data_IF_370192182419
#
_entry.id   IF_370192182419
#
_cell.length_a   1.000
_cell.length_b   1.000
_cell.length_c   1.000
_cell.angle_alpha   90.00
_cell.angle_beta   90.00
_cell.angle_gamma   90.00
#
_symmetry.space_group_name_H-M   'P 1'
#
loop_
_entity.id
_entity.type
_entity.pdbx_description
1 polymer ?
#
# COMPACT_ATOMS: atom_id res chain seq x y z
N UNK A 1 -12.74 7.74 9.40
CA UNK A 1 -13.91 8.92 9.77
C UNK A 1 -14.41 9.68 8.45
N UNK A 2 -15.64 10.32 8.56
CA UNK A 2 -16.03 10.90 7.86
C UNK A 2 -16.63 12.46 8.41
N UNK A 3 -16.31 13.54 8.07
CA UNK A 3 -16.72 14.77 8.46
C UNK A 3 -18.15 15.25 7.79
N UNK A 4 -19.03 15.29 8.44
CA UNK A 4 -20.52 15.82 8.16
C UNK A 4 -20.91 17.30 8.98
N UNK A 5 -21.58 18.07 8.39
CA UNK A 5 -22.37 19.27 9.36
C UNK A 5 -21.53 19.47 10.93
N UNK A 6 -20.38 19.58 10.24
CA UNK A 6 -19.60 19.89 12.10
C UNK A 6 -18.78 19.16 12.51
N UNK A 7 -19.51 17.70 12.32
CA UNK A 7 -19.49 16.69 13.30
C UNK A 7 -18.67 15.17 13.06
N UNK A 8 -17.50 15.25 13.57
CA UNK A 8 -16.23 13.93 13.20
C UNK A 8 -17.68 12.46 13.57
N UNK A 9 -17.44 11.51 12.49
CA UNK A 9 -18.18 10.20 12.42
C UNK A 9 -17.15 9.33 12.37
N UNK A 10 -17.48 8.18 13.43
CA UNK A 10 -16.77 7.04 12.88
C UNK A 10 -17.59 5.91 12.08
N UNK A 11 -17.00 5.80 11.02
CA UNK A 11 -17.59 4.54 10.40
C UNK A 11 -17.08 3.25 10.35
N UNK A 12 -17.63 2.02 10.00
CA UNK A 12 -16.79 0.67 10.43
C UNK A 12 -17.78 -0.03 9.43
N UNK A 13 -17.56 -1.19 9.38
CA UNK A 13 -18.12 -2.11 8.62
C UNK A 13 -18.01 -3.42 9.58
N UNK A 14 -19.49 -3.65 9.49
CA UNK A 14 -19.94 -5.16 10.60
C UNK A 14 -20.25 -5.94 9.68
N UNK A 15 -19.25 -7.44 9.96
CA UNK A 15 -19.35 -8.57 9.37
C UNK A 15 -20.33 -9.46 9.64
N UNK A 16 -20.46 -10.68 9.05
CA UNK A 16 -21.01 -11.25 9.07
C UNK A 16 -20.86 -12.81 8.72
N UNK A 17 -20.02 -13.52 9.92
CA UNK A 17 -19.45 -15.06 9.37
C UNK A 17 -19.81 -16.50 9.60
N UNK A 18 -19.50 -17.18 8.65
CA UNK A 18 -19.92 -18.85 9.07
C UNK A 18 -18.86 -19.22 8.97
N UNK A 19 -18.26 -20.40 10.02
CA UNK A 19 -17.47 -21.34 9.76
C UNK A 19 -17.65 -22.90 9.29
N UNK A 20 -18.98 -22.72 8.49
CA UNK A 20 -19.71 -24.08 7.87
C UNK A 20 -20.60 -24.05 6.88
N UNK A 21 -20.48 -22.72 6.31
CA UNK A 21 -21.07 -22.59 4.75
C UNK A 21 -20.73 -23.78 4.24
N UNK A 22 -21.50 -23.98 3.47
CA UNK A 22 -21.81 -25.29 2.83
C UNK A 22 -20.87 -25.09 1.22
N UNK A 23 -20.07 -25.82 1.09
CA UNK A 23 -19.31 -26.11 -0.33
C UNK A 23 -18.46 -25.24 -0.80
N UNK A 24 -17.77 -24.01 0.28
CA UNK A 24 -17.19 -23.49 0.34
C UNK A 24 -15.83 -23.84 1.17
N UNK A 25 -14.50 -23.47 0.55
CA UNK A 25 -13.35 -24.28 1.21
C UNK A 25 -13.05 -22.59 2.08
N UNK A 26 -12.23 -23.55 3.25
CA UNK A 26 -12.12 -22.42 4.54
C UNK A 26 -10.83 -21.01 4.09
N UNK A 27 -11.08 -20.19 4.21
CA UNK A 27 -10.10 -19.02 4.39
C UNK A 27 -9.54 -18.66 5.55
N UNK A 28 -8.15 -18.52 5.90
CA UNK A 28 -7.95 -17.57 7.06
C UNK A 28 -8.39 -15.83 7.01
N UNK A 29 -8.92 -15.40 8.31
CA UNK A 29 -9.44 -14.49 8.79
C UNK A 29 -8.64 -14.23 10.10
N UNK A 30 -7.62 -13.60 9.57
CA UNK A 30 -6.56 -14.00 11.23
C UNK A 30 -6.55 -15.08 11.66
N UNK A 31 -6.27 -15.40 12.96
CA UNK A 31 -6.11 -16.59 13.56
C UNK A 31 -7.30 -17.72 13.09
N UNK A 32 -8.75 -17.42 12.48
CA UNK A 32 -10.03 -18.15 12.59
C UNK A 32 -9.96 -18.36 10.91
N UNK A 33 -10.57 -19.69 10.95
CA UNK A 33 -11.06 -20.15 9.40
C UNK A 33 -12.40 -20.15 9.64
N UNK A 34 -12.93 -19.39 8.41
CA UNK A 34 -14.19 -18.75 7.89
C UNK A 34 -14.37 -19.43 6.81
N UNK A 35 -15.55 -20.12 6.47
CA UNK A 35 -16.38 -20.39 4.84
C UNK A 35 -17.15 -19.31 4.59
N UNK A 36 -17.74 -18.20 5.16
CA UNK A 36 -18.66 -17.00 4.91
C UNK A 36 -17.69 -15.77 5.54
N UNK A 37 -17.37 -15.21 4.83
CA UNK A 37 -17.16 -13.59 5.52
C UNK A 37 -18.45 -12.40 4.71
N UNK A 38 -19.23 -11.61 5.09
CA UNK A 38 -19.75 -10.61 4.05
C UNK A 38 -20.11 -9.55 5.37
N UNK A 39 -19.31 -8.34 4.24
CA UNK A 39 -20.23 -6.77 5.05
C UNK A 39 -21.41 -6.42 4.84
N UNK A 40 -22.31 -7.09 5.91
CA UNK A 40 -23.39 -6.94 6.34
C UNK A 40 -24.00 -5.62 6.55
N UNK A 41 -23.71 -5.33 7.43
CA UNK A 41 -24.01 -3.73 8.19
C UNK A 41 -22.97 -2.15 8.25
N UNK A 42 -23.28 -1.15 7.83
CA UNK A 42 -22.26 -0.31 7.93
C UNK A 42 -22.97 0.54 9.06
N UNK A 43 -21.95 0.84 10.65
CA UNK A 43 -21.97 1.74 11.34
C UNK A 43 -21.21 2.86 11.35
N UNK A 44 -22.23 3.84 11.67
CA UNK A 44 -21.48 5.31 12.28
C UNK A 44 -21.98 6.09 13.43
N UNK A 45 -20.88 6.34 14.31
CA UNK A 45 -20.91 6.60 15.41
C UNK A 45 -20.72 8.46 15.16
N UNK A 46 -21.31 9.40 15.82
CA UNK A 46 -20.89 10.19 15.75
C UNK A 46 -19.92 10.73 17.18
N UNK A 47 -18.80 11.22 16.96
CA UNK A 47 -17.50 11.30 17.75
C UNK A 47 -17.47 12.25 19.04
N UNK A 48 -18.59 13.17 18.90
CA UNK A 48 -19.27 13.95 20.09
C UNK A 48 -20.16 13.61 20.78
N UNK A 49 -21.03 13.54 20.49
CA UNK A 49 -22.31 12.60 21.15
C UNK A 49 -23.06 11.37 20.83
N UNK A 50 -22.04 10.83 20.54
CA UNK A 50 -22.09 9.11 20.89
C UNK A 50 -23.33 8.76 20.20
N UNK A 51 -24.21 9.32 18.86
CA UNK A 51 -25.47 8.76 18.56
C UNK A 51 -24.32 7.85 17.33
N UNK A 52 -25.51 6.66 17.63
CA UNK A 52 -24.80 5.21 16.77
C UNK A 52 -25.74 4.96 15.61
N UNK A 53 -25.25 5.05 14.62
CA UNK A 53 -26.47 4.33 13.31
C UNK A 53 -26.18 3.64 12.64
N UNK A 54 -26.78 2.08 12.59
CA UNK A 54 -26.70 1.13 11.74
C UNK A 54 -26.94 1.10 10.30
N UNK A 55 -26.84 0.74 9.01
CA UNK A 55 -27.72 0.80 8.30
C UNK A 55 -27.40 -0.96 7.58
N UNK A 56 -27.91 -2.04 6.99
CA UNK A 56 -27.64 -2.61 5.97
C UNK A 56 -26.55 -2.24 5.34
N UNK A 57 -25.26 -2.91 4.57
CA UNK A 57 -24.44 -2.69 3.97
C UNK A 57 -24.99 -2.04 2.52
N UNK A 58 -24.96 -1.42 1.93
CA UNK A 58 -25.07 -1.64 0.09
C UNK A 58 -24.22 -2.70 -0.44
N UNK A 59 -25.25 -3.36 -1.43
CA UNK A 59 -25.27 -4.66 -2.10
C UNK A 59 -25.25 -6.12 -1.09
N UNK A 60 -25.46 -5.78 0.07
CA UNK A 60 -25.48 -6.78 1.30
C UNK A 60 -26.60 -8.04 0.62
N UNK A 61 -25.91 -9.20 0.96
CA UNK A 61 -26.80 -10.33 0.64
C UNK A 61 -28.32 -11.00 1.21
N UNK A 62 -28.63 -12.50 0.49
CA UNK A 62 -29.74 -12.73 1.63
C UNK A 62 -29.33 -12.91 2.85
N UNK A 63 -28.38 -13.35 3.40
CA UNK A 63 -28.39 -13.62 4.75
C UNK A 63 -28.22 -12.75 5.39
N UNK A 64 -27.24 -11.29 5.16
CA UNK A 64 -27.60 -9.89 5.54
C UNK A 64 -28.81 -9.39 5.44
N UNK A 65 -29.16 -9.74 4.68
CA UNK A 65 -31.23 -8.96 4.77
C UNK A 65 -31.73 -9.97 5.78
N UNK A 66 -31.39 -10.95 5.87
CA UNK A 66 -32.21 -11.76 6.90
C UNK A 66 -32.29 -11.18 8.79
N UNK A 67 -30.86 -11.41 8.57
CA UNK A 67 -30.34 -10.55 9.98
C UNK A 67 -31.20 -8.85 9.76
N UNK A 68 -30.97 -8.05 8.62
CA UNK A 68 -31.77 -6.87 8.84
C UNK A 68 -33.09 -6.67 9.23
N UNK A 69 -33.77 -8.00 8.34
CA UNK A 69 -35.35 -8.29 9.65
C UNK A 69 -35.59 -8.98 10.35
N UNK A 70 -34.56 -9.30 11.22
CA UNK A 70 -34.45 -9.85 12.68
C UNK A 70 -34.55 -8.89 13.46
N UNK A 71 -33.64 -7.75 13.36
CA UNK A 71 -33.16 -6.46 14.18
C UNK A 71 -33.96 -5.24 13.19
N UNK A 72 -34.66 -5.27 12.50
CA UNK A 72 -35.62 -4.33 12.47
C UNK A 72 -35.66 -3.23 13.50
N UNK A 73 -35.74 -2.08 13.21
CA UNK A 73 -35.43 -1.03 14.08
C UNK A 73 -34.38 -0.49 14.86
N UNK A 74 -33.13 -1.28 14.58
CA UNK A 74 -31.65 -1.15 14.81
C UNK A 74 -31.16 -1.28 13.42
N UNK A 75 -31.31 -1.78 12.72
CA UNK A 75 -30.63 -1.58 11.53
C UNK A 75 -31.78 -1.34 10.39
N UNK A 76 -31.23 0.30 9.79
CA UNK A 76 -31.78 0.89 9.03
C UNK A 76 -31.68 0.23 7.13
N UNK A 77 -32.83 0.65 6.57
CA UNK A 77 -32.63 -0.20 4.80
C UNK A 77 -31.09 1.17 4.67
N UNK A 78 -30.78 0.18 3.33
CA UNK A 78 -29.46 0.94 3.15
C UNK A 78 -29.62 2.10 2.26
N UNK A 79 -30.48 2.55 1.28
CA UNK A 79 -31.00 3.70 1.14
C UNK A 79 -31.34 5.02 2.04
N UNK A 80 -31.41 4.80 3.33
CA UNK A 80 -31.50 5.56 4.24
C UNK A 80 -30.00 6.09 4.67
N UNK A 81 -28.93 5.66 3.74
CA UNK A 81 -27.62 5.68 4.38
C UNK A 81 -27.69 7.30 4.05
N UNK A 82 -27.40 8.87 4.30
CA UNK A 82 -27.13 9.81 4.35
C UNK A 82 -26.19 10.13 3.03
N UNK A 83 -26.50 10.98 2.44
CA UNK A 83 -25.78 10.92 0.34
C UNK A 83 -24.34 11.33 0.88
N UNK A 84 -24.01 12.47 2.34
CA UNK A 84 -22.72 12.23 2.30
C UNK A 84 -22.01 11.08 3.21
N UNK A 85 -22.60 10.38 3.37
CA UNK A 85 -21.90 8.93 3.78
C UNK A 85 -21.62 7.95 2.40
N UNK A 86 -23.13 7.97 1.84
CA UNK A 86 -22.46 7.10 0.41
C UNK A 86 -21.55 7.33 -0.02
N UNK A 87 -21.65 8.75 -0.32
CA UNK A 87 -20.18 9.12 -1.36
C UNK A 87 -18.14 8.83 -0.98
N UNK A 88 -18.53 8.41 0.22
CA UNK A 88 -17.15 8.21 1.07
C UNK A 88 -17.08 6.60 0.93
N UNK A 89 -17.97 5.75 0.88
CA UNK A 89 -17.98 4.54 1.31
C UNK A 89 -16.84 4.09 0.56
N UNK A 90 -15.61 3.19 1.37
CA UNK A 90 -14.77 2.45 0.92
C UNK A 90 -15.27 1.19 0.76
N UNK A 91 -14.82 0.34 -0.17
CA UNK A 91 -14.71 -0.86 -0.24
C UNK A 91 -14.24 -1.86 1.35
N UNK A 92 -14.71 -2.72 1.83
CA UNK A 92 -14.61 -3.48 3.09
C UNK A 92 -13.43 -4.20 2.57
N UNK A 93 -11.99 -3.76 3.72
CA UNK A 93 -10.66 -4.00 3.60
C UNK A 93 -10.80 -5.76 3.94
N UNK A 94 -11.76 -6.22 4.64
CA UNK A 94 -11.46 -7.40 5.42
C UNK A 94 -12.23 -8.80 4.62
N UNK A 95 -13.51 -8.39 3.20
CA UNK A 95 -14.18 -8.58 2.72
C UNK A 95 -13.19 -8.73 0.95
N UNK A 96 -12.17 -7.82 1.26
CA UNK A 96 -11.40 -7.39 -0.03
C UNK A 96 -10.25 -8.42 -0.22
N UNK A 97 -9.35 -8.75 1.38
CA UNK A 97 -8.60 -9.61 1.74
C UNK A 97 -8.86 -10.97 1.41
N UNK A 98 -10.45 -11.35 1.73
CA UNK A 98 -10.92 -12.82 1.99
C UNK A 98 -11.03 -13.18 0.41
N UNK A 99 -11.64 -12.09 -0.63
CA UNK A 99 -11.96 -12.59 -1.81
C UNK A 99 -10.40 -12.28 -2.45
N UNK A 100 -9.63 -11.45 -2.35
CA UNK A 100 -7.84 -11.39 -3.01
C UNK A 100 -7.52 -12.81 -2.62
N UNK A 101 -7.34 -13.51 -1.42
CA UNK A 101 -7.23 -14.66 -0.93
C UNK A 101 -7.31 -15.98 -1.63
N UNK A 102 -9.10 -15.84 -1.86
CA UNK A 102 -9.97 -16.91 -2.50
C UNK A 102 -9.02 -16.88 -4.30
N UNK A 103 -9.36 -15.67 -4.54
CA UNK A 103 -8.81 -15.12 -6.04
C UNK A 103 -6.99 -16.15 -6.13
N UNK A 104 -6.29 -15.56 -5.48
CA UNK A 104 -4.97 -15.93 -5.71
C UNK A 104 -4.82 -17.98 -5.60
N UNK A 105 -6.14 -18.44 -4.68
CA UNK A 105 -5.28 -19.71 -4.28
C UNK A 105 -6.27 -20.03 -5.37
N UNK A 106 -7.51 -20.08 -6.05
CA UNK A 106 -7.96 -20.40 -7.42
C UNK A 106 -7.09 -20.36 -8.76
N UNK A 107 -5.74 -19.38 -8.71
CA UNK A 107 -5.53 -18.98 -9.86
C UNK A 107 -3.72 -19.95 -9.42
N UNK A 108 -3.11 -20.60 -8.25
CA UNK A 108 -2.07 -21.04 -7.91
C UNK A 108 -2.29 -22.51 -8.36
N UNK A 109 -1.57 -22.91 -9.26
CA UNK A 109 -0.97 -24.61 -10.11
C UNK A 109 0.45 -24.86 -8.85
N UNK A 110 1.49 -24.36 -8.44
CA UNK A 110 2.85 -24.83 -7.82
C UNK A 110 3.94 -23.69 -6.87
N UNK A 111 3.09 -22.92 -7.05
CA UNK A 111 3.99 -21.67 -5.80
C UNK A 111 3.30 -20.77 -5.58
N UNK A 112 2.92 -20.76 -3.88
CA UNK A 112 1.93 -19.43 -3.54
C UNK A 112 2.60 -18.20 -3.73
N UNK A 113 1.86 -17.13 -4.45
CA UNK A 113 1.43 -16.00 -5.25
C UNK A 113 1.37 -15.07 -3.07
N UNK A 114 2.70 -14.36 -3.25
CA UNK A 114 2.59 -13.39 -1.63
C UNK A 114 2.03 -12.22 -2.22
N UNK A 115 1.00 -12.10 -1.20
CA UNK A 115 0.77 -10.44 -1.05
C UNK A 115 1.89 -9.89 -1.43
N UNK A 116 1.84 -8.38 -1.77
CA UNK A 116 3.36 -7.50 -2.13
C UNK A 116 3.39 -6.85 -0.86
N UNK A 117 2.05 -6.52 0.07
CA UNK A 117 1.70 -5.47 0.63
C UNK A 117 0.84 -6.33 2.00
N UNK A 118 1.30 -6.37 3.47
CA UNK A 118 0.58 -7.36 4.27
C UNK A 118 -0.91 -6.81 3.94
N UNK A 119 -1.42 -5.24 4.28
CA UNK A 119 -2.46 -4.86 4.16
C UNK A 119 -3.01 -4.28 2.78
N UNK A 120 -4.48 -4.21 2.44
CA UNK A 120 -4.81 -3.74 0.99
C UNK A 120 -4.12 -2.30 1.06
N UNK A 121 -4.45 -1.68 0.30
CA UNK A 121 -3.62 -0.49 -0.23
C UNK A 121 -5.05 0.50 -0.85
N UNK A 122 -5.16 1.08 -0.36
CA UNK A 122 -6.39 2.45 -1.24
C UNK A 122 -5.12 3.42 -2.41
N UNK A 123 -6.22 3.37 -3.44
CA UNK A 123 -5.65 4.49 -4.56
C UNK A 123 -6.85 5.15 -5.39
N UNK A 124 -6.89 6.64 -5.60
CA UNK A 124 -7.85 6.66 -6.08
C UNK A 124 -7.21 6.79 -7.77
N UNK A 125 -9.00 6.39 -8.71
CA UNK A 125 -8.63 6.25 -9.99
C UNK A 125 -10.44 6.71 -10.42
N UNK A 126 -10.28 5.94 -11.76
CA UNK A 126 -11.08 6.97 -12.49
C UNK A 126 -13.19 5.70 -11.79
N UNK A 127 -13.98 6.48 -11.26
CA UNK A 127 -15.17 5.95 -10.61
C UNK A 127 -15.87 4.96 -12.10
N UNK A 128 -16.77 4.14 -11.66
CA UNK A 128 -17.68 3.35 -12.77
C UNK A 128 -18.79 4.03 -13.11
N UNK A 129 -19.15 5.19 -12.53
CA UNK A 129 -20.68 5.49 -12.83
C UNK A 129 -20.42 6.01 -14.79
N UNK A 130 -21.45 5.59 -15.23
CA UNK A 130 -21.43 5.87 -17.00
C UNK A 130 -21.22 7.28 -17.34
N UNK A 131 -21.61 8.61 -16.82
CA UNK A 131 -21.52 10.06 -17.04
C UNK A 131 -19.98 10.32 -17.14
N UNK A 132 -19.05 9.88 -17.30
CA UNK A 132 -17.62 10.68 -16.99
C UNK A 132 -16.99 10.59 -16.05
N UNK A 133 -17.48 9.43 -15.33
CA UNK A 133 -17.02 8.66 -13.64
C UNK A 133 -15.89 9.79 -13.10
N UNK A 134 -16.41 10.49 -12.02
CA UNK A 134 -15.67 11.43 -10.96
C UNK A 134 -14.36 10.09 -10.62
N UNK A 135 -13.28 10.64 -9.83
CA UNK A 135 -12.59 9.79 -8.69
C UNK A 135 -13.63 9.11 -8.25
N UNK A 136 -12.90 7.75 -7.76
CA UNK A 136 -13.39 7.39 -6.52
C UNK A 136 -12.00 6.36 -6.07
N UNK A 137 -12.39 5.90 -4.72
CA UNK A 137 -11.61 5.24 -4.12
C UNK A 137 -11.51 4.09 -3.72
N UNK A 138 -10.30 3.34 -4.66
CA UNK A 138 -10.57 2.08 -5.00
C UNK A 138 -9.30 1.10 -3.99
N UNK A 139 -9.53 0.26 -3.16
CA UNK A 139 -9.14 -0.99 -2.12
C UNK A 139 -8.53 -1.57 -3.20
N UNK A 140 -7.32 -2.16 -3.29
CA UNK A 140 -6.67 -3.26 -3.75
C UNK A 140 -5.32 -3.95 -2.97
N UNK A 141 -5.46 -4.99 -3.49
CA UNK A 141 -4.30 -6.13 -2.82
C UNK A 141 -3.22 -6.65 -4.14
N UNK A 142 -2.13 -6.40 -4.67
CA UNK A 142 -1.34 -6.68 -5.62
C UNK A 142 -0.98 -8.15 -4.86
N UNK A 143 -0.41 -8.98 -5.95
CA UNK A 143 0.39 -10.40 -5.32
C UNK A 143 1.69 -10.17 -5.94
N UNK A 144 2.81 -11.05 -6.04
CA UNK A 144 3.75 -11.38 -6.50
C UNK A 144 4.38 -12.53 -6.54
N UNK A 145 5.27 -13.32 -7.40
CA UNK A 145 5.87 -14.69 -7.40
C UNK A 145 7.48 -14.21 -8.05
N UNK A 146 8.71 -14.95 -7.51
CA UNK A 146 9.72 -14.64 -7.53
C UNK A 146 10.24 -13.11 -8.20
N UNK A 147 9.59 -12.03 -7.40
CA UNK A 147 9.96 -10.51 -7.62
C UNK A 147 9.00 -10.20 -8.80
N UNK A 148 8.25 -11.14 -9.50
CA UNK A 148 7.23 -9.88 -10.56
C UNK A 148 6.00 -10.11 -10.32
N UNK A 149 5.25 -8.77 -10.65
CA UNK A 149 3.38 -8.85 -10.25
C UNK A 149 2.76 -10.14 -11.14
N UNK A 150 1.70 -10.80 -10.67
CA UNK A 150 1.18 -12.04 -11.01
C UNK A 150 -0.58 -11.13 -10.91
N UNK A 151 -1.09 -10.68 -10.33
CA UNK A 151 -2.39 -10.17 -9.90
C UNK A 151 -2.38 -8.99 -9.39
N UNK A 152 -3.42 -8.12 -9.80
CA UNK A 152 -4.19 -6.63 -8.91
C UNK A 152 -5.43 -7.24 -8.43
N UNK A 153 -6.09 -7.30 -7.48
CA UNK A 153 -7.27 -7.41 -7.06
C UNK A 153 -8.19 -6.41 -6.79
N UNK A 154 -8.44 -5.45 -6.74
CA UNK A 154 -9.29 -4.51 -6.61
C UNK A 154 -10.71 -3.99 -6.28
N UNK A 155 -10.92 -3.41 -5.09
CA UNK A 155 -12.20 -3.29 -4.64
C UNK A 155 -13.12 -1.98 -4.47
N UNK A 156 -14.21 -1.63 -5.15
CA UNK A 156 -14.87 -0.08 -5.33
C UNK A 156 -16.09 -0.38 -4.83
N UNK A 157 -16.22 0.88 -4.32
CA UNK A 157 -18.08 0.93 -3.78
C UNK A 157 -18.65 1.51 -5.30
N UNK A 158 -19.37 1.22 -5.53
CA UNK A 158 -20.26 1.29 -6.80
C UNK A 158 -21.55 1.43 -6.33
N UNK A 159 -22.63 1.84 -7.47
CA UNK A 159 -24.20 1.76 -7.34
C UNK A 159 -24.51 0.76 -8.21
N UNK A 160 -24.63 -0.36 -7.81
CA UNK A 160 -25.73 -0.76 -6.58
C UNK A 160 -25.23 -1.14 -4.83
N UNK A 161 -23.59 -1.41 -5.62
CA UNK A 161 -23.38 -2.16 -4.23
C UNK A 161 -21.67 -2.10 -4.88
N UNK A 162 -20.58 -3.10 -3.51
CA UNK A 162 -19.38 -3.46 -3.78
C UNK A 162 -18.86 -4.30 -5.34
N UNK A 163 -18.34 -3.75 -5.52
CA UNK A 163 -17.52 -4.27 -7.33
C UNK A 163 -16.12 -4.73 -6.90
N UNK A 164 -15.84 -6.04 -7.83
CA UNK A 164 -14.71 -6.38 -7.15
C UNK A 164 -13.45 -6.54 -9.04
N UNK A 165 -12.71 -6.44 -8.84
CA UNK A 165 -12.29 -6.78 -10.32
C UNK A 165 -10.66 -7.60 -10.08
N UNK A 166 -10.35 -7.99 -11.33
CA UNK A 166 -8.89 -8.73 -10.91
C UNK A 166 -8.43 -8.63 -12.28
N UNK A 167 -6.86 -8.38 -11.98
CA UNK A 167 -6.51 -8.19 -13.31
C UNK A 167 -4.81 -9.09 -13.39
N UNK A 168 -4.97 -10.33 -14.24
CA UNK A 168 -4.02 -11.36 -14.80
C UNK A 168 -2.30 -11.24 -15.15
N UNK A 169 -2.20 -10.55 -15.95
CA UNK A 169 -0.74 -10.26 -16.22
C UNK A 169 -0.99 -9.16 -17.69
N UNK A 170 -0.17 -8.83 -18.26
CA UNK A 170 1.13 -9.02 -18.49
C UNK A 170 1.88 -7.54 -17.55
N UNK A 171 2.74 -7.38 -16.86
CA UNK A 171 3.33 -5.95 -16.31
C UNK A 171 4.93 -6.10 -15.84
N UNK A 172 5.64 -5.28 -16.31
CA UNK A 172 7.18 -5.22 -16.54
C UNK A 172 7.89 -6.56 -16.09
N UNK A 173 9.13 -6.71 -16.21
CA UNK A 173 9.89 -8.29 -15.50
C UNK A 173 10.31 -7.71 -14.03
N UNK A 174 10.23 -7.11 -13.56
CA UNK A 174 10.74 -7.35 -12.64
C UNK A 174 9.71 -5.28 -11.24
N UNK A 175 9.53 -6.42 -10.62
CA UNK A 175 8.87 -4.80 -9.19
C UNK A 175 10.51 -3.94 -9.35
N UNK A 176 10.16 -2.93 -8.87
CA UNK A 176 10.81 -1.95 -8.78
C UNK A 176 11.65 -2.22 -6.83
N UNK A 177 13.09 -2.05 -6.88
CA UNK A 177 13.52 -1.96 -5.32
C UNK A 177 12.83 -1.90 -4.32
N UNK A 178 12.61 -2.77 -3.43
CA UNK A 178 12.11 -2.43 -2.16
C UNK A 178 12.23 -1.04 -1.74
N UNK A 179 11.26 -0.40 -1.24
CA UNK A 179 12.19 1.12 -0.24
C UNK A 179 12.26 0.38 1.48
N UNK A 180 13.59 0.36 1.30
CA UNK A 180 13.85 -0.37 2.76
C UNK A 180 14.06 0.87 3.92
N UNK A 181 13.44 0.52 5.08
CA UNK A 181 13.67 2.04 6.21
C UNK A 181 14.84 1.65 6.73
N UNK A 182 14.84 2.60 7.60
CA UNK A 182 16.61 3.07 8.32
C UNK A 182 15.97 2.95 10.03
N UNK A 183 17.02 3.52 11.17
CA UNK A 183 16.59 3.73 12.17
C UNK A 183 16.05 5.17 12.34
N UNK A 184 15.96 5.85 11.18
CA UNK A 184 15.59 7.29 11.15
C UNK A 184 14.26 7.22 10.39
N UNK A 185 14.23 6.13 9.26
CA UNK A 185 12.81 6.40 8.84
C UNK A 185 11.99 4.66 8.39
N UNK A 186 10.57 5.09 7.98
CA UNK A 186 9.87 3.81 7.82
C UNK A 186 9.68 4.35 6.51
N UNK A 187 9.78 2.97 5.60
CA UNK A 187 8.90 2.86 4.25
C UNK A 187 7.12 2.92 4.55
N UNK A 188 6.45 3.32 3.63
CA UNK A 188 5.09 3.15 3.70
C UNK A 188 4.45 2.49 2.94
N UNK A 189 3.45 1.16 2.60
CA UNK A 189 2.65 0.48 2.22
C UNK A 189 3.01 1.44 0.38
N UNK A 190 3.49 -0.25 -0.27
CA UNK A 190 3.67 0.29 -1.82
C UNK A 190 2.27 0.20 -2.55
N UNK A 191 1.86 1.55 -3.39
CA UNK A 191 0.59 1.56 -3.95
C UNK A 191 1.27 1.10 -5.11
N UNK A 192 0.15 -0.65 -6.01
CA UNK A 192 0.15 -0.53 -7.40
C UNK A 192 -1.03 -0.33 -7.78
N UNK A 193 -0.86 0.01 -9.66
CA UNK A 193 -1.89 0.34 -10.44
C UNK A 193 -1.63 0.02 -11.86
N UNK A 194 -2.94 0.10 -12.66
CA UNK A 194 -2.71 0.26 -14.12
C UNK A 194 -2.57 1.82 -14.69
N UNK A 195 -1.93 2.22 -15.25
CA UNK A 195 -1.61 3.46 -16.19
C UNK A 195 -0.67 3.43 -17.53
N UNK A 196 -1.65 3.68 -18.44
CA UNK A 196 -1.33 3.63 -19.51
C UNK A 196 -0.90 2.45 -19.75
N UNK A 197 -1.63 1.35 -19.91
CA UNK A 197 -1.20 0.07 -19.97
C UNK A 197 0.16 -0.45 -19.16
N UNK A 198 0.76 0.30 -18.41
CA UNK A 198 2.20 0.08 -17.86
C UNK A 198 1.93 0.01 -16.04
N UNK A 199 2.79 -0.61 -15.35
CA UNK A 199 2.73 -0.41 -14.12
C UNK A 199 3.22 0.63 -13.42
N UNK A 200 1.96 1.21 -12.45
CA UNK A 200 2.81 2.30 -11.49
C UNK A 200 2.78 2.05 -10.12
N UNK A 201 3.68 2.09 -9.60
CA UNK A 201 4.08 1.92 -8.22
C UNK A 201 4.65 3.23 -7.55
N UNK A 202 3.87 3.63 -6.52
CA UNK A 202 4.17 4.65 -5.27
C UNK A 202 4.29 4.33 -4.19
N UNK A 203 5.45 4.62 -3.61
CA UNK A 203 5.61 4.08 -2.26
C UNK A 203 6.39 5.33 -1.58
N UNK A 204 5.97 6.06 -0.50
CA UNK A 204 6.52 7.08 0.60
C UNK A 204 7.58 6.66 1.36
N UNK A 205 8.76 7.24 1.83
CA UNK A 205 9.38 6.62 3.07
C UNK A 205 9.26 8.25 4.09
N UNK A 206 8.71 7.98 5.24
CA UNK A 206 8.62 8.75 6.58
C UNK A 206 9.38 8.80 7.16
N UNK A 207 10.00 9.86 8.09
CA UNK A 207 10.58 10.77 8.88
C UNK A 207 10.36 9.50 10.19
N UNK A 208 11.08 8.97 11.15
CA UNK A 208 10.55 8.45 12.50
C UNK A 208 11.20 9.46 13.58
N UNK A 209 10.89 10.35 14.52
CA UNK A 209 11.87 11.09 15.13
C UNK A 209 11.99 9.73 16.44
N UNK A 210 13.56 10.54 16.77
CA UNK A 210 14.09 9.71 17.54
C UNK A 210 13.28 9.13 18.61
N UNK A 211 12.78 8.18 18.80
CA UNK A 211 11.85 7.88 20.25
C UNK A 211 13.37 7.42 20.91
N UNK A 212 13.72 8.46 21.81
CA UNK A 212 14.95 7.87 22.33
C UNK A 212 15.71 9.07 23.50
N UNK A 213 15.36 10.22 23.79
CA UNK A 213 15.36 10.62 24.79
C UNK A 213 13.98 10.90 26.24
N UNK A 214 14.45 10.06 27.17
CA UNK A 214 13.53 10.14 28.34
C UNK A 214 13.44 11.80 28.52
N UNK A 215 12.55 12.00 28.07
CA UNK A 215 11.60 13.91 28.40
C UNK A 215 11.22 14.10 27.01
N UNK A 216 11.33 14.00 26.30
CA UNK A 216 11.17 14.85 24.81
C UNK A 216 9.50 14.17 24.48
N UNK A 217 8.66 14.86 23.98
CA UNK A 217 7.05 15.03 23.33
C UNK A 217 6.92 14.38 22.09
N UNK A 218 6.39 13.13 22.69
CA UNK A 218 5.32 12.37 21.96
C UNK A 218 4.64 12.71 20.27
N UNK A 219 5.37 14.14 20.44
CA UNK A 219 4.37 14.76 19.56
C UNK A 219 4.76 15.28 18.00
N UNK A 220 5.89 14.51 17.74
CA UNK A 220 6.54 14.60 16.44
C UNK A 220 5.85 14.29 15.09
N UNK A 221 4.75 14.84 14.46
CA UNK A 221 3.87 14.34 13.42
C UNK A 221 5.24 13.60 12.47
N UNK A 222 4.31 12.66 11.51
CA UNK A 222 5.51 11.10 10.49
C UNK A 222 5.24 12.71 9.48
N UNK A 223 6.59 13.11 9.03
CA UNK A 223 6.58 13.43 7.71
C UNK A 223 6.79 12.66 6.41
N UNK A 224 6.73 13.28 5.36
CA UNK A 224 7.33 12.65 3.94
C UNK A 224 8.41 12.98 3.57
N UNK A 225 9.58 11.75 3.90
CA UNK A 225 10.77 12.32 3.83
C UNK A 225 11.25 12.46 2.21
N UNK A 226 10.43 11.37 1.55
CA UNK A 226 11.19 11.05 0.25
C UNK A 226 10.14 10.33 -0.38
N UNK A 227 9.09 10.28 -2.14
CA UNK A 227 8.31 9.19 -2.34
C UNK A 227 9.18 9.07 -3.22
N UNK A 228 8.81 7.68 -3.67
CA UNK A 228 9.48 7.21 -5.00
C UNK A 228 8.36 6.86 -5.97
N UNK A 229 8.48 6.88 -7.12
CA UNK A 229 7.46 6.73 -8.27
C UNK A 229 7.95 5.82 -9.27
N UNK A 230 7.47 4.82 -9.61
CA UNK A 230 7.79 3.79 -10.89
C UNK A 230 6.89 3.48 -11.77
N UNK A 231 7.10 4.09 -12.60
CA UNK A 231 5.77 3.88 -14.33
C UNK A 231 6.66 2.68 -15.31
N UNK A 232 6.47 2.18 -15.52
CA UNK A 232 7.00 0.95 -16.28
C UNK A 232 8.85 0.66 -16.32
N UNK A 233 9.45 1.45 -17.16
CA UNK A 233 10.69 1.03 -17.10
C UNK A 233 11.39 2.65 -16.93
N UNK A 234 10.20 3.45 -15.87
CA UNK A 234 10.96 4.70 -15.93
C UNK A 234 10.92 4.77 -14.10
N UNK A 235 11.55 5.55 -13.07
CA UNK A 235 11.40 5.80 -12.23
C UNK A 235 11.68 7.60 -11.46
N UNK A 236 11.43 8.02 -10.58
CA UNK A 236 11.69 9.03 -9.76
C UNK A 236 11.36 8.97 -8.23
N UNK A 237 12.80 10.01 -8.16
CA UNK A 237 12.46 10.36 -6.67
C UNK A 237 12.21 11.86 -6.04
N UNK A 238 11.44 11.93 -5.44
CA UNK A 238 11.20 13.77 -4.78
C UNK A 238 10.72 13.85 -3.65
N UNK A 239 10.91 15.10 -2.85
CA UNK A 239 10.00 15.17 -1.29
C UNK A 239 8.58 15.48 -1.49
N UNK A 240 8.15 15.38 -2.22
CA UNK A 240 6.78 15.13 -2.68
C UNK A 240 6.26 14.50 -4.18
N UNK A 241 5.49 13.97 -4.14
CA UNK A 241 4.43 13.14 -5.44
C UNK A 241 4.95 13.90 -6.36
N UNK A 242 4.78 15.76 -6.66
CA UNK A 242 4.63 16.19 -7.64
C UNK A 242 6.38 16.15 -7.99
N UNK A 243 7.61 16.90 -6.90
CA UNK A 243 8.72 16.29 -7.48
C UNK A 243 9.12 14.86 -7.82
N UNK A 244 8.69 13.92 -7.14
CA UNK A 244 9.03 12.24 -7.99
C UNK A 244 8.27 12.78 -9.10
N UNK A 245 7.53 13.24 -9.86
CA UNK A 245 6.40 13.09 -11.07
C UNK A 245 7.43 13.94 -11.81
N UNK A 246 7.94 14.80 -11.48
CA UNK A 246 9.41 15.70 -12.17
C UNK A 246 10.61 14.88 -12.51
N UNK A 247 10.70 14.39 -11.64
CA UNK A 247 11.83 13.77 -11.85
C UNK A 247 12.07 12.57 -12.97
N UNK A 248 10.63 11.74 -12.41
CA UNK A 248 10.34 10.51 -13.45
C UNK A 248 10.05 11.17 -15.08
N UNK A 249 9.63 12.17 -14.90
CA UNK A 249 9.24 12.48 -16.10
C UNK A 249 10.86 12.95 -17.21
N UNK A 250 11.59 13.40 -16.23
CA UNK A 250 13.02 14.15 -16.78
C UNK A 250 13.50 12.79 -16.55
N UNK A 251 13.23 11.72 -16.09
CA UNK A 251 14.56 10.74 -16.49
C UNK A 251 14.41 9.70 -17.43
N UNK A 252 15.64 9.46 -18.10
CA UNK A 252 15.55 8.08 -19.03
C UNK A 252 15.04 6.97 -18.64
N UNK A 253 14.77 5.53 -20.08
CA UNK A 253 14.78 4.63 -19.42
C UNK A 253 15.55 3.83 -18.03
N UNK A 254 14.83 2.78 -17.35
CA UNK A 254 15.76 2.37 -16.19
C UNK A 254 17.23 2.46 -16.42
N UNK A 255 17.58 3.29 -15.40
CA UNK A 255 18.62 3.76 -15.32
C UNK A 255 18.82 4.20 -14.21
N UNK A 256 19.35 4.25 -12.88
CA UNK A 256 20.07 5.00 -11.85
C UNK A 256 19.01 4.93 -10.75
N UNK A 257 17.69 4.88 -10.44
CA UNK A 257 17.29 5.72 -9.29
C UNK A 257 17.91 4.41 -7.85
N UNK A 258 18.41 4.40 -7.16
CA UNK A 258 19.29 3.53 -6.25
C UNK A 258 18.50 2.46 -6.00
N UNK A 259 19.04 1.10 -6.47
CA UNK A 259 18.15 0.00 -5.55
C UNK A 259 18.80 0.05 -4.01
N UNK A 260 18.48 0.67 -2.81
CA UNK A 260 19.16 0.52 -1.42
C UNK A 260 18.53 -0.47 -0.49
N UNK A 261 18.41 -1.91 -1.16
CA UNK A 261 17.95 -2.65 -0.40
C UNK A 261 19.62 -3.09 0.08
N UNK A 262 19.83 -3.32 1.26
CA UNK A 262 20.97 -4.61 1.73
C UNK A 262 22.21 -5.14 0.56
N UNK A 263 21.00 -5.81 -0.14
CA UNK A 263 21.87 -6.77 -1.22
C UNK A 263 21.95 -5.97 -2.36
N UNK A 264 21.88 -4.44 -2.60
CA UNK A 264 21.87 -3.88 -3.39
C UNK A 264 23.26 -2.92 -3.23
N UNK A 265 23.10 -2.44 -1.77
CA UNK A 265 24.34 -1.63 -1.25
C UNK A 265 26.00 -2.86 -0.95
N UNK A 266 25.40 -4.15 -0.97
CA UNK A 266 26.58 -4.91 -0.91
C UNK A 266 26.80 -5.28 -2.18
N UNK A 267 25.92 -5.12 -3.63
CA UNK A 267 26.45 -5.63 -5.11
C UNK A 267 27.51 -3.68 -5.59
N UNK A 268 26.49 -2.68 -5.11
CA UNK A 268 27.38 -1.66 -5.25
C UNK A 268 28.86 -1.33 -4.40
N UNK A 269 28.90 -1.93 -3.05
CA UNK A 269 30.43 -1.72 -2.60
C UNK A 269 31.50 -2.84 -3.02
N UNK A 270 30.62 -4.14 -3.65
CA UNK A 270 31.65 -4.94 -4.34
C UNK A 270 32.08 -4.52 -5.74
N UNK A 271 31.28 -3.68 -6.48
CA UNK A 271 31.82 -3.06 -7.96
C UNK A 271 32.48 -1.81 -7.61
N UNK A 272 32.70 -1.16 -6.51
CA UNK A 272 33.45 -0.42 -5.82
C UNK A 272 34.55 -1.15 -5.94
N UNK A 273 34.83 -1.90 -5.06
CA UNK A 273 36.15 -2.45 -4.30
C UNK A 273 36.68 -2.98 -5.77
N UNK A 274 35.90 -3.43 -6.75
CA UNK A 274 36.74 -3.87 -7.81
C UNK A 274 37.42 -2.75 -9.00
N UNK A 275 36.78 -1.89 -9.30
CA UNK A 275 37.10 -0.63 -9.53
C UNK A 275 38.39 -0.37 -8.63
N UNK A 276 38.74 -0.19 -7.71
CA UNK A 276 39.49 0.38 -6.66
C UNK A 276 40.58 -0.29 -6.65
N UNK A 277 40.47 -1.81 -6.89
CA UNK A 277 41.62 -2.53 -7.53
C UNK A 277 42.18 -2.51 -8.52
N UNK A 278 41.38 -1.88 -9.88
CA UNK A 278 41.35 -1.50 -11.07
C UNK A 278 42.24 -0.24 -10.79
N UNK A 279 42.21 0.82 -10.31
CA UNK A 279 42.65 1.87 -10.11
C UNK A 279 44.24 1.95 -9.44
N UNK A 280 44.25 0.59 -8.35
CA UNK A 280 45.65 0.10 -8.17
C UNK A 280 46.53 -0.10 -8.85
N UNK A 281 45.92 -0.85 -10.02
CA UNK A 281 46.63 -1.56 -10.83
C UNK A 281 47.06 -0.77 -11.67
N UNK A 282 46.45 0.35 -11.92
CA UNK A 282 46.97 2.14 -13.00
C UNK A 282 47.73 2.60 -11.75
N UNK A 283 47.87 2.37 -10.55
CA UNK A 283 48.81 3.72 -10.07
C UNK A 283 48.08 4.56 -9.71
N UNK A 284 46.71 4.76 -9.76
CA UNK A 284 45.99 6.23 -9.77
C UNK A 284 45.50 6.28 -8.58
N UNK A 285 46.06 6.81 -7.67
CA UNK A 285 46.18 7.30 -6.65
C UNK A 285 44.91 8.44 -5.79
N UNK A 286 44.31 9.09 -6.72
CA UNK A 286 43.33 10.19 -7.03
C UNK A 286 42.12 9.13 -7.14
N UNK A 287 41.57 8.28 -7.98
CA UNK A 287 40.68 8.07 -8.24
C UNK A 287 40.46 6.57 -7.04
N UNK A 288 41.98 5.91 -6.64
CA UNK A 288 41.26 4.78 -5.83
C UNK A 288 40.72 5.94 -4.52
N UNK A 289 41.19 6.95 -3.84
CA UNK A 289 40.65 7.91 -2.58
C UNK A 289 39.15 8.64 -3.08
N UNK A 290 38.64 8.68 -4.08
CA UNK A 290 37.18 9.13 -4.39
C UNK A 290 36.57 7.89 -4.73
N UNK A 291 36.90 6.67 -5.20
CA UNK A 291 36.02 5.35 -4.83
C UNK A 291 36.06 4.39 -3.56
N UNK A 292 37.12 5.27 -3.16
CA UNK A 292 37.14 4.55 -1.31
C UNK A 292 36.26 5.31 -0.84
N UNK A 293 35.92 6.74 -0.83
CA UNK A 293 34.88 7.58 -0.08
C UNK A 293 33.49 7.11 -0.52
N UNK A 294 33.31 6.89 -1.39
CA UNK A 294 32.45 6.39 -2.18
C UNK A 294 31.60 4.98 -1.54
N UNK A 295 32.55 4.30 -1.43
CA UNK A 295 32.29 3.01 -0.80
C UNK A 295 31.94 3.18 0.77
N UNK A 296 32.78 4.17 0.97
CA UNK A 296 32.01 4.52 2.97
C UNK A 296 30.82 4.59 3.27
N UNK A 297 30.48 6.15 2.08
CA UNK A 297 29.05 6.41 2.44
C UNK A 297 28.05 5.28 1.91
N UNK A 298 28.23 4.47 0.73
CA UNK A 298 27.61 3.21 0.56
C UNK A 298 27.70 2.32 1.95
N UNK A 299 28.58 2.09 2.10
CA UNK A 299 27.98 1.36 3.64
C UNK A 299 28.10 1.90 4.73
N UNK A 300 27.67 3.30 4.90
CA UNK A 300 27.00 3.77 6.19
C UNK A 300 28.13 3.86 6.93
N UNK A 301 28.97 4.22 7.02
CA UNK A 301 30.18 4.19 8.05
C UNK A 301 30.66 5.53 8.05
N UNK A 302 30.58 6.40 9.62
CA UNK A 302 29.81 7.77 10.09
C UNK A 302 31.49 8.06 9.74
N UNK A 303 31.94 9.36 9.48
CA UNK A 303 33.37 9.90 9.27
C UNK A 303 33.91 10.23 10.91
N UNK A 304 35.17 9.66 10.74
CA UNK A 304 36.05 9.85 11.88
C UNK A 304 36.19 11.31 12.09
N UNK A 305 35.65 11.98 13.14
CA UNK A 305 35.28 13.64 13.21
C UNK A 305 37.10 13.37 13.48
N UNK A 306 37.44 14.35 12.79
CA UNK A 306 39.14 14.82 12.59
C UNK A 306 39.01 16.25 14.24
N UNK A 307 39.43 15.32 15.28
CA UNK A 307 39.97 16.28 16.41
C UNK A 307 40.65 17.18 16.27
N UNK A 308 40.40 18.43 16.78
CA UNK A 308 41.37 19.90 16.60
C UNK A 308 42.43 19.31 17.00
N UNK A 309 43.38 19.61 16.31
CA UNK A 309 45.19 19.49 16.79
C UNK A 309 45.08 20.08 17.86
N UNK A 310 46.13 20.47 18.64
CA UNK A 310 46.53 21.02 19.18
C UNK A 310 47.29 22.67 19.49
#
# INVERSE_FOLDING_TARGET
PALADSALWWVTWGYLDADYFPLVEPLHAGDRLVRYRRAAVLGAVNAVTGETRLWLAPGHDSLAAAWGRAFRGLVAPPESIPAWLRGRLVYPSDGLRLAAAAFARAEQDTIAWKPLTPEPFAVIAAGLSGDGGGDAVWRAQAFSEGGRLQAIVAGVMAEPGPRLFAWRQALPDRLPAVVVGSSETRPGAARVWLAGGRMLIVQARFAEPESGTAGGRADATPRVESVFITWGDRNGEGRSVAAALRDLLASGPLGAAGDTSVAARWREARSLAAEMDAALARRDMEEFGRLYRRLLEALGVPRPKLAPRP
#
